data_IF_405689421385
#
_entry.id   IF_405689421385
#
_cell.length_a   1.000
_cell.length_b   1.000
_cell.length_c   1.000
_cell.angle_alpha   90.00
_cell.angle_beta   90.00
_cell.angle_gamma   90.00
#
_symmetry.space_group_name_H-M   'P 1'
#
loop_
_entity.id
_entity.type
_entity.pdbx_description
1 polymer ?
#
# COMPACT_ATOMS: atom_id res chain seq x y z
N UNK A 1 -16.07 5.04 -24.46
CA UNK A 1 -15.92 3.33 -24.36
C UNK A 1 -16.28 2.61 -23.78
N UNK A 2 -16.58 0.98 -23.92
CA UNK A 2 -18.06 -0.31 -23.08
C UNK A 2 -17.34 0.28 -21.95
N UNK A 3 -18.46 0.98 -21.06
CA UNK A 3 -18.44 0.54 -19.41
C UNK A 3 -17.78 -1.20 -18.77
N UNK A 4 -17.79 -2.06 -19.96
CA UNK A 4 -17.77 -3.34 -19.42
C UNK A 4 -15.85 -3.44 -19.37
N UNK A 5 -15.26 -2.72 -20.30
CA UNK A 5 -13.81 -2.70 -20.49
C UNK A 5 -13.45 -1.81 -18.98
N UNK A 6 -13.70 -0.82 -18.38
CA UNK A 6 -13.19 -0.22 -17.68
C UNK A 6 -14.08 -1.14 -15.98
N UNK A 7 -14.82 -2.05 -15.95
CA UNK A 7 -15.16 -2.88 -15.14
C UNK A 7 -14.17 -4.09 -15.18
N UNK A 8 -13.51 -4.39 -15.84
CA UNK A 8 -12.79 -5.94 -16.23
C UNK A 8 -11.17 -5.28 -15.96
N UNK A 9 -10.89 -4.21 -16.18
CA UNK A 9 -9.68 -3.15 -15.42
C UNK A 9 -9.68 -3.30 -14.38
N UNK A 10 -11.02 -2.84 -13.19
CA UNK A 10 -10.84 -2.42 -11.77
C UNK A 10 -10.87 -4.09 -11.48
N UNK A 11 -11.81 -4.83 -11.68
CA UNK A 11 -11.71 -6.30 -11.22
C UNK A 11 -9.97 -6.85 -11.37
N UNK A 12 -8.90 -6.14 -12.13
CA UNK A 12 -7.90 -6.78 -13.27
C UNK A 12 -6.50 -5.71 -12.36
N UNK A 13 -6.88 -4.88 -11.14
CA UNK A 13 -6.35 -4.12 -10.67
C UNK A 13 -6.22 -3.87 -8.95
N UNK A 14 -7.68 -4.75 -8.62
CA UNK A 14 -7.83 -5.63 -7.73
C UNK A 14 -6.68 -6.03 -6.70
N UNK A 15 -6.62 -7.15 -7.38
CA UNK A 15 -5.01 -8.03 -6.40
C UNK A 15 -4.28 -7.52 -7.48
N UNK A 16 -4.02 -7.33 -8.07
CA UNK A 16 -2.58 -6.68 -9.31
C UNK A 16 -1.00 -6.54 -8.22
N UNK A 17 -1.63 -5.89 -6.83
CA UNK A 17 -0.57 -5.58 -5.80
C UNK A 17 -0.41 -6.08 -5.06
N UNK A 18 -0.66 -7.11 -4.66
CA UNK A 18 -0.77 -8.48 -4.12
C UNK A 18 0.09 -9.49 -4.43
N UNK A 19 -0.71 -9.46 -5.64
CA UNK A 19 0.18 -10.90 -6.43
C UNK A 19 1.98 -10.09 -7.06
N UNK A 20 1.69 -8.84 -7.45
CA UNK A 20 3.33 -7.81 -7.86
C UNK A 20 4.45 -8.32 -6.69
N UNK A 21 3.63 -8.25 -4.97
CA UNK A 21 4.78 -8.43 -4.25
C UNK A 21 5.25 -9.40 -4.07
N UNK A 22 4.31 -10.63 -3.77
CA UNK A 22 4.30 -12.16 -3.98
C UNK A 22 5.78 -12.38 -5.13
N UNK A 23 5.12 -12.09 -6.41
CA UNK A 23 5.93 -12.32 -7.67
C UNK A 23 7.19 -12.04 -7.55
N UNK A 24 7.66 -10.61 -7.34
CA UNK A 24 8.55 -10.21 -7.29
C UNK A 24 9.53 -10.37 -6.08
N UNK A 25 9.17 -10.58 -4.92
CA UNK A 25 10.01 -11.68 -4.20
C UNK A 25 10.04 -12.66 -4.47
N UNK A 26 9.49 -13.73 -4.90
CA UNK A 26 9.60 -14.67 -5.68
C UNK A 26 11.08 -14.71 -6.44
N UNK A 27 11.10 -13.96 -7.20
CA UNK A 27 12.02 -13.71 -8.46
C UNK A 27 13.54 -12.96 -7.51
N UNK A 28 13.03 -12.48 -5.97
CA UNK A 28 14.22 -12.27 -5.64
C UNK A 28 14.76 -13.52 -5.07
N UNK A 29 14.05 -14.35 -4.38
CA UNK A 29 14.20 -15.78 -3.93
C UNK A 29 14.82 -16.16 -4.43
N UNK A 30 14.42 -16.59 -6.24
CA UNK A 30 15.04 -17.56 -7.17
C UNK A 30 16.50 -17.12 -7.09
N UNK A 31 16.73 -15.81 -7.33
CA UNK A 31 17.91 -15.26 -7.63
C UNK A 31 19.08 -15.74 -6.13
N UNK A 32 18.50 -15.73 -4.72
CA UNK A 32 19.51 -16.18 -3.93
C UNK A 32 19.25 -17.45 -3.83
N UNK A 33 18.32 -18.10 -4.56
CA UNK A 33 18.69 -19.41 -4.57
C UNK A 33 19.43 -20.33 -5.49
N UNK A 34 19.85 -19.50 -6.76
CA UNK A 34 20.37 -19.62 -7.48
C UNK A 34 22.06 -19.16 -7.66
N UNK A 35 22.29 -18.90 -6.59
CA UNK A 35 23.62 -17.90 -5.78
C UNK A 35 23.96 -19.37 -4.49
N UNK A 36 23.27 -20.33 -4.02
CA UNK A 36 23.27 -20.79 -3.18
C UNK A 36 23.04 -20.71 -1.52
N UNK A 37 22.23 -19.80 -1.21
CA UNK A 37 21.17 -19.20 -0.24
C UNK A 37 20.67 -19.88 0.20
N UNK A 38 20.74 -20.81 1.34
CA UNK A 38 19.58 -22.03 1.21
C UNK A 38 18.73 -21.45 2.53
N UNK A 39 18.21 -20.19 2.47
CA UNK A 39 17.48 -19.65 3.45
C UNK A 39 16.39 -17.97 2.27
N UNK A 40 16.48 -18.62 0.93
CA UNK A 40 16.61 -18.05 -0.41
C UNK A 40 15.30 -17.16 0.17
N UNK A 41 14.26 -17.80 0.78
CA UNK A 41 13.00 -17.27 0.70
C UNK A 41 13.23 -15.90 1.41
N UNK A 42 13.70 -16.25 2.56
CA UNK A 42 13.86 -15.07 4.33
C UNK A 42 14.62 -14.28 3.60
N UNK A 43 15.81 -14.31 3.11
CA UNK A 43 16.83 -13.35 2.43
C UNK A 43 15.96 -12.71 1.47
N UNK A 44 15.06 -12.57 0.95
CA UNK A 44 14.31 -12.00 -0.24
C UNK A 44 13.44 -11.37 0.31
N UNK A 45 13.08 -11.42 1.64
CA UNK A 45 12.23 -10.69 2.45
C UNK A 45 12.42 -9.87 3.00
N UNK A 46 13.77 -9.48 3.22
CA UNK A 46 14.34 -8.27 3.63
C UNK A 46 14.44 -7.34 2.57
N UNK A 47 14.20 -7.44 1.27
CA UNK A 47 14.17 -6.45 0.50
C UNK A 47 13.19 -6.02 -0.17
N UNK A 48 12.07 -6.04 0.92
CA UNK A 48 10.61 -6.02 0.79
C UNK A 48 10.49 -4.31 0.01
N UNK A 49 11.10 -3.49 0.57
CA UNK A 49 10.88 -2.00 0.36
C UNK A 49 11.15 -1.70 -1.51
N UNK A 50 12.48 -2.48 -1.67
CA UNK A 50 13.06 -2.76 -3.27
C UNK A 50 11.45 -3.38 -3.93
N UNK A 51 11.23 -4.39 -3.47
CA UNK A 51 10.17 -5.01 -4.62
C UNK A 51 8.67 -4.24 -4.49
N UNK A 52 8.36 -3.61 -3.41
CA UNK A 52 7.00 -2.81 -3.16
C UNK A 52 7.72 -1.90 -4.11
N UNK A 53 8.59 -0.55 -4.64
CA UNK A 53 8.65 0.29 -5.17
C UNK A 53 8.92 -0.49 -6.74
N UNK A 54 9.60 -1.35 -6.70
CA UNK A 54 9.29 -1.78 -8.71
C UNK A 54 7.81 -2.49 -8.89
N UNK A 55 7.28 -3.10 -7.72
CA UNK A 55 5.84 -3.64 -7.86
C UNK A 55 5.04 -2.29 -8.39
N UNK A 56 5.20 -1.09 -7.81
CA UNK A 56 4.45 0.23 -8.04
C UNK A 56 4.85 0.58 -8.81
N UNK A 57 6.07 0.62 -9.67
CA UNK A 57 6.08 1.13 -11.14
C UNK A 57 5.19 0.52 -11.83
N UNK A 58 5.42 -0.62 -11.92
CA UNK A 58 4.67 -1.45 -12.95
C UNK A 58 2.81 -1.03 -12.98
N UNK A 59 2.36 -1.00 -11.49
CA UNK A 59 0.89 -0.47 -11.23
C UNK A 59 1.07 1.10 -11.84
N UNK A 60 1.60 1.78 -11.44
CA UNK A 60 1.69 2.90 -11.71
C UNK A 60 1.50 3.18 -14.05
N UNK A 61 2.08 2.31 -14.35
CA UNK A 61 2.76 2.04 -15.95
C UNK A 61 0.83 1.59 -15.83
N UNK A 62 0.24 0.96 -15.23
CA UNK A 62 -1.07 0.33 -15.75
C UNK A 62 -1.76 1.25 -15.34
N UNK A 63 -1.65 1.99 -14.48
CA UNK A 63 -3.47 3.32 -14.14
C UNK A 63 -2.64 4.24 -15.22
N UNK A 64 -2.13 4.29 -15.64
CA UNK A 64 -1.59 5.50 -16.78
C UNK A 64 -2.02 4.94 -17.91
N UNK A 65 -1.88 3.93 -18.47
CA UNK A 65 -2.34 3.42 -19.41
C UNK A 65 -3.96 3.38 -19.46
N UNK A 66 -4.48 2.72 -18.18
CA UNK A 66 -6.08 2.64 -18.26
C UNK A 66 -6.44 3.99 -17.84
N UNK A 67 -6.22 5.19 -17.69
CA UNK A 67 -6.72 6.14 -17.35
C UNK A 67 -6.60 6.83 -18.76
N UNK A 68 -6.03 6.88 -19.19
CA UNK A 68 -5.40 7.44 -20.81
C UNK A 68 -6.15 6.91 -21.96
N UNK A 69 -6.80 5.09 -21.63
CA UNK A 69 -7.41 4.68 -22.48
C UNK A 69 -8.95 4.93 -22.01
N UNK A 70 -9.05 5.70 -20.93
CA UNK A 70 -10.31 6.21 -20.52
C UNK A 70 -11.17 7.53 -21.40
N UNK A 71 -9.80 8.62 -21.86
CA UNK A 71 -9.88 9.73 -22.12
C UNK A 71 -9.34 10.09 -20.85
N UNK A 72 -8.92 9.86 -20.02
CA UNK A 72 -8.87 11.45 -18.79
C UNK A 72 -7.01 10.57 -18.67
N UNK A 73 -6.45 11.17 -17.68
CA UNK A 73 -4.76 11.44 -17.23
C UNK A 73 -4.67 10.85 -15.58
N UNK A 74 -3.77 10.01 -15.48
CA UNK A 74 -3.55 9.36 -14.18
C UNK A 74 -3.47 10.98 -13.11
N UNK A 75 -2.41 11.77 -13.95
CA UNK A 75 -2.29 12.62 -12.68
C UNK A 75 -3.01 13.80 -12.44
N UNK A 76 -4.28 13.62 -13.27
CA UNK A 76 -5.83 14.38 -12.98
C UNK A 76 -6.23 14.14 -11.43
N UNK A 77 -6.14 13.15 -10.54
CA UNK A 77 -6.47 12.60 -9.29
C UNK A 77 -5.83 13.82 -8.33
N UNK A 78 -4.09 14.51 -8.83
CA UNK A 78 -4.11 14.93 -8.14
C UNK A 78 -3.59 16.31 -7.81
N UNK A 79 -4.78 17.39 -8.78
CA UNK A 79 -5.16 18.20 -8.81
C UNK A 79 -5.39 19.09 -7.22
N UNK A 80 -5.16 19.77 -6.99
CA UNK A 80 -5.40 20.89 -5.72
C UNK A 80 -6.06 22.15 -6.28
N UNK A 81 -7.18 21.98 -5.63
CA UNK A 81 -8.49 22.91 -5.75
C UNK A 81 -8.11 24.00 -4.64
N UNK A 82 -7.49 25.13 -5.44
CA UNK A 82 -7.26 26.02 -4.90
C UNK A 82 -8.62 26.95 -3.52
N UNK A 83 -9.44 26.90 -4.15
CA UNK A 83 -10.69 27.22 -4.06
C UNK A 83 -11.29 26.43 -2.64
N UNK A 84 -11.08 25.46 -2.24
CA UNK A 84 -11.03 24.49 -1.22
C UNK A 84 -10.16 24.30 -0.11
N UNK A 85 -8.74 25.16 -0.33
CA UNK A 85 -7.46 24.32 0.49
C UNK A 85 -7.81 24.39 2.14
N UNK A 86 -8.29 25.03 2.07
CA UNK A 86 -8.49 25.88 3.67
C UNK A 86 -9.54 24.79 4.36
N UNK A 87 -10.94 24.50 3.93
CA UNK A 87 -11.51 23.82 3.87
C UNK A 87 -11.14 21.98 3.80
N UNK A 88 -9.97 21.56 3.13
CA UNK A 88 -9.47 20.41 2.74
C UNK A 88 -8.75 20.41 4.00
N UNK A 89 -7.56 20.90 4.08
CA UNK A 89 -6.68 21.14 5.21
C UNK A 89 -7.52 20.75 6.63
N UNK A 90 -8.68 21.74 7.08
CA UNK A 90 -9.31 20.91 8.07
C UNK A 90 -9.72 20.06 8.10
N UNK A 91 -10.07 19.43 7.18
CA UNK A 91 -10.92 17.52 7.30
C UNK A 91 -9.44 17.08 6.98
N UNK A 92 -8.41 17.30 6.19
CA UNK A 92 -6.98 16.73 6.89
C UNK A 92 -6.62 16.52 8.21
N UNK A 93 -7.12 17.91 8.81
CA UNK A 93 -6.49 17.83 9.78
C UNK A 93 -7.22 16.44 10.96
N UNK A 94 -8.80 16.73 10.89
CA UNK A 94 -9.22 15.93 11.39
C UNK A 94 -9.31 14.31 11.23
N UNK A 95 -8.64 14.18 10.19
CA UNK A 95 -8.21 12.60 9.58
C UNK A 95 -6.96 12.52 10.02
N UNK A 96 -6.29 13.20 10.10
CA UNK A 96 -4.87 13.06 11.31
C UNK A 96 -5.35 12.37 12.71
N UNK A 97 -6.15 13.46 13.19
CA UNK A 97 -6.49 13.12 14.66
C UNK A 97 -7.17 11.66 14.69
N UNK A 98 -7.90 11.04 13.87
CA UNK A 98 -8.26 10.22 13.70
C UNK A 98 -7.41 9.18 13.34
N UNK A 99 -7.01 9.32 12.77
CA UNK A 99 -6.22 7.81 11.77
C UNK A 99 -4.74 7.78 12.39
N UNK A 100 -4.16 8.61 13.44
CA UNK A 100 -3.05 7.89 14.00
C UNK A 100 -3.08 7.24 15.11
N UNK A 101 -4.96 7.03 15.96
CA UNK A 101 -5.45 5.56 17.02
C UNK A 101 -5.54 4.44 16.06
N UNK A 102 -6.54 4.56 14.70
CA UNK A 102 -6.49 4.16 14.11
C UNK A 102 -5.58 3.18 13.66
N UNK A 103 -4.64 3.65 12.89
CA UNK A 103 -3.41 3.33 12.95
C UNK A 103 -2.09 2.08 13.56
N UNK A 104 -2.14 2.77 14.73
CA UNK A 104 -1.40 2.81 16.03
C UNK A 104 -2.11 1.53 16.88
N UNK A 105 -3.64 1.73 17.57
CA UNK A 105 -3.80 1.03 18.13
C UNK A 105 -4.16 -0.48 18.00
N UNK A 106 -4.78 -1.00 16.58
CA UNK A 106 -5.12 -2.02 16.04
C UNK A 106 -3.45 -2.53 16.12
N UNK A 107 -2.47 -2.26 15.40
CA UNK A 107 -0.72 -2.46 15.75
C UNK A 107 -0.22 -3.38 16.99
N UNK A 108 -0.53 -2.39 17.98
CA UNK A 108 -0.12 -2.56 19.07
C UNK A 108 -0.89 -3.51 19.51
N UNK A 109 -1.87 -3.82 19.81
CA UNK A 109 -2.99 -4.38 20.29
C UNK A 109 -3.18 -6.17 19.46
N UNK A 110 -3.19 -6.12 18.23
CA UNK A 110 -2.64 -7.01 17.43
C UNK A 110 -1.31 -7.95 17.99
N UNK A 111 -0.29 -7.10 17.72
CA UNK A 111 1.47 -7.52 17.79
C UNK A 111 1.24 -8.10 19.21
N UNK A 112 1.19 -7.36 20.11
CA UNK A 112 0.63 -7.99 21.68
C UNK A 112 0.21 -9.48 21.83
N UNK A 113 -0.81 -9.65 21.16
CA UNK A 113 -1.87 -10.35 20.95
C UNK A 113 -1.25 -12.02 20.51
N UNK A 114 -0.72 -11.45 19.05
CA UNK A 114 0.27 -12.41 17.87
C UNK A 114 0.91 -12.95 18.56
N UNK A 115 2.38 -12.03 19.38
CA UNK A 115 3.55 -12.27 19.52
C UNK A 115 3.96 -12.07 20.93
N UNK A 116 2.99 -11.76 22.06
CA UNK A 116 3.54 -11.44 23.23
C UNK A 116 4.16 -10.09 23.44
N UNK A 117 4.71 -9.95 22.88
CA UNK A 117 5.23 -8.86 22.61
C UNK A 117 5.45 -8.03 20.46
N UNK A 118 4.86 -6.78 20.63
CA UNK A 118 5.24 -6.31 19.46
C UNK A 118 6.42 -6.12 18.32
N UNK A 119 7.42 -6.25 19.59
CA UNK A 119 8.81 -6.19 19.11
C UNK A 119 9.14 -7.19 17.97
N UNK A 120 8.62 -8.50 18.63
CA UNK A 120 8.75 -9.65 17.66
C UNK A 120 8.27 -9.51 15.93
N UNK A 121 7.01 -8.90 16.33
CA UNK A 121 6.46 -8.32 14.74
C UNK A 121 7.43 -7.66 13.77
N UNK A 122 7.62 -6.41 14.75
CA UNK A 122 8.90 -5.88 14.06
C UNK A 122 9.98 -6.43 13.87
N UNK A 123 10.78 -7.33 14.08
CA UNK A 123 11.72 -7.79 13.96
C UNK A 123 11.79 -8.75 13.11
N UNK A 124 10.37 -9.60 12.52
CA UNK A 124 10.14 -10.04 11.04
C UNK A 124 9.93 -9.19 10.41
N UNK A 125 9.52 -7.60 10.60
CA UNK A 125 9.47 -6.77 9.34
C UNK A 125 10.91 -5.80 8.94
N UNK A 126 11.35 -4.99 9.98
CA UNK A 126 12.21 -4.16 9.60
C UNK A 126 13.39 -5.21 9.98
N UNK A 127 14.66 -5.73 8.66
CA UNK A 127 15.60 -6.90 9.04
C UNK A 127 16.51 -5.78 8.39
N UNK A 128 18.00 -6.40 8.14
CA UNK A 128 18.91 -5.44 7.62
C UNK A 128 19.32 -5.73 6.19
N UNK A 129 19.58 -4.98 5.73
CA UNK A 129 19.96 -4.39 3.95
C UNK A 129 21.44 -3.99 3.84
N UNK A 130 21.91 -4.07 2.62
CA UNK A 130 23.49 -3.42 2.10
C UNK A 130 23.14 -1.86 2.52
N UNK A 131 23.98 -0.80 2.97
CA UNK A 131 23.31 0.37 3.01
C UNK A 131 22.96 0.81 1.83
N UNK A 132 23.43 0.71 0.40
CA UNK A 132 22.83 1.08 -0.62
C UNK A 132 21.38 1.23 -0.68
N UNK A 133 21.01 -0.48 -0.51
CA UNK A 133 19.83 -0.37 -0.72
C UNK A 133 18.67 0.12 0.31
N UNK A 134 18.97 0.50 1.61
CA UNK A 134 18.73 1.01 2.46
C UNK A 134 18.61 2.49 2.10
N UNK A 135 19.28 3.02 1.58
CA UNK A 135 19.27 4.62 1.04
C UNK A 135 18.60 4.83 -0.34
N UNK A 136 18.38 3.57 -0.81
CA UNK A 136 17.66 3.18 -2.28
C UNK A 136 15.70 3.01 -1.89
N UNK A 137 15.89 3.07 -0.81
CA UNK A 137 14.58 2.37 -0.01
C UNK A 137 13.56 3.83 0.58
N UNK A 138 14.64 4.38 1.11
CA UNK A 138 14.07 6.13 1.96
C UNK A 138 13.74 6.54 1.17
N UNK A 139 13.85 6.31 -0.48
CA UNK A 139 13.28 7.15 -1.61
C UNK A 139 12.63 6.78 -2.60
N UNK A 140 13.03 5.61 -2.78
CA UNK A 140 11.93 4.64 -3.81
C UNK A 140 10.97 4.35 -3.39
N UNK A 141 10.55 3.22 -2.29
CA UNK A 141 9.53 2.89 -1.69
C UNK A 141 8.34 4.04 -1.15
N UNK A 142 8.58 5.08 -0.24
CA UNK A 142 7.46 5.65 -0.12
C UNK A 142 7.28 6.77 -1.28
N UNK A 143 7.98 7.43 -1.94
CA UNK A 143 7.53 8.16 -3.65
C UNK A 143 6.25 6.87 -3.98
N UNK A 144 6.58 5.85 -4.86
CA UNK A 144 6.22 5.28 -6.06
C UNK A 144 4.98 4.80 -4.78
N UNK A 145 4.60 4.52 -3.47
CA UNK A 145 3.83 4.16 -2.86
C UNK A 145 3.05 4.65 -2.65
N UNK A 146 3.28 6.01 -2.08
CA UNK A 146 2.39 7.35 -1.94
C UNK A 146 1.49 7.32 -3.50
N UNK A 147 2.69 7.02 -4.21
CA UNK A 147 1.38 7.55 -5.88
C UNK A 147 0.51 6.64 -6.39
N UNK A 148 0.60 5.62 -5.82
CA UNK A 148 0.23 4.20 -6.07
C UNK A 148 -0.98 3.51 -5.34
N UNK A 149 -0.69 3.50 -4.32
CA UNK A 149 -1.59 2.35 -3.33
C UNK A 149 -2.86 2.70 -3.42
N UNK A 150 -3.27 3.98 -2.58
CA UNK A 150 -4.50 4.63 -2.86
C UNK A 150 -5.30 4.94 -3.71
N UNK A 151 -4.44 5.68 -4.56
CA UNK A 151 -5.18 5.53 -6.24
C UNK A 151 -5.35 4.44 -6.73
N UNK A 152 -5.25 3.05 -6.80
CA UNK A 152 -5.10 1.93 -7.04
C UNK A 152 -6.88 1.39 -6.76
N UNK A 153 -6.87 1.66 -5.10
CA UNK A 153 -8.02 1.09 -4.55
C UNK A 153 -9.42 2.34 -4.76
N UNK A 154 -8.72 3.20 -4.07
CA UNK A 154 -9.91 4.02 -3.99
C UNK A 154 -10.56 5.36 -5.18
N UNK A 155 -9.29 5.30 -5.93
CA UNK A 155 -9.59 6.61 -7.11
C UNK A 155 -9.85 5.56 -8.03
N UNK A 156 -9.38 4.58 -8.50
CA UNK A 156 -9.24 3.66 -9.39
C UNK A 156 -10.75 2.21 -9.93
N UNK A 157 -10.17 1.72 -8.39
CA UNK A 157 -10.81 0.36 -8.13
C UNK A 157 -12.30 0.59 -7.97
N UNK A 158 -12.73 1.16 -6.99
CA UNK A 158 -13.99 1.41 -6.01
C UNK A 158 -14.88 2.35 -6.88
N UNK A 159 -14.83 3.23 -8.09
CA UNK A 159 -15.55 3.72 -8.78
C UNK A 159 -16.29 3.16 -9.62
N UNK A 160 -15.41 2.19 -10.13
CA UNK A 160 -15.29 1.29 -11.40
C UNK A 160 -16.42 0.34 -11.30
N UNK A 161 -15.88 -0.15 -9.85
CA UNK A 161 -16.58 -0.95 -9.38
C UNK A 161 -18.27 -0.55 -9.07
N UNK A 162 -18.90 0.31 -8.61
CA UNK A 162 -19.78 0.76 -7.92
C UNK A 162 -20.43 1.32 -9.16
N UNK A 163 -19.83 2.03 -10.37
CA UNK A 163 -20.46 2.23 -11.51
C UNK A 163 -20.63 0.91 -12.80
N UNK A 164 -20.26 0.11 -11.90
CA UNK A 164 -20.18 -1.51 -12.86
C UNK A 164 -21.68 -2.53 -12.28
N UNK A 165 -22.37 -2.05 -11.17
CA UNK A 165 -23.48 -2.08 -10.15
C UNK A 165 -23.21 -2.91 -9.41
N UNK A 166 -22.07 -3.09 -8.51
CA UNK A 166 -21.14 -2.85 -6.97
C UNK A 166 -22.83 -2.87 -5.97
N UNK A 167 -23.02 -2.85 -4.74
CA UNK A 167 -23.95 -2.19 -4.16
C UNK A 167 -22.83 -0.90 -3.50
N UNK A 168 -23.28 -0.16 -2.66
CA UNK A 168 -22.57 0.76 -2.24
C UNK A 168 -21.16 0.54 -1.92
N UNK A 169 -22.01 -0.17 -0.24
CA UNK A 169 -20.72 -1.16 0.50
C UNK A 169 -19.87 -2.36 0.31
N UNK A 170 -20.13 -2.81 -0.78
CA UNK A 170 -19.37 -4.02 -1.48
C UNK A 170 -18.69 -3.48 -2.66
N UNK A 171 -18.96 -1.59 -3.02
CA UNK A 171 -17.47 -1.25 -3.81
C UNK A 171 -16.87 -0.64 -2.35
N UNK A 172 -16.85 -0.20 -1.29
CA UNK A 172 -16.38 0.08 -0.70
C UNK A 172 -15.32 -0.88 0.02
N UNK A 173 -15.82 -2.15 0.75
CA UNK A 173 -15.65 -2.92 1.35
C UNK A 173 -14.34 -4.00 0.86
N UNK A 174 -14.79 -4.44 -0.45
CA UNK A 174 -14.11 -5.44 -1.99
C UNK A 174 -12.59 -4.21 -1.88
N UNK A 175 -11.92 -3.42 -2.52
CA UNK A 175 -11.02 -2.82 -2.30
C UNK A 175 -10.74 -2.12 -1.16
N UNK A 176 -11.24 -2.33 -0.07
CA UNK A 176 -10.72 -2.06 1.37
C UNK A 176 -9.77 -3.41 2.26
N UNK A 177 -10.52 -4.38 1.86
CA UNK A 177 -10.09 -5.71 2.00
C UNK A 177 -8.72 -6.33 1.18
N UNK A 178 -8.54 -5.85 -0.02
CA UNK A 178 -7.77 -5.90 -1.03
C UNK A 178 -6.27 -4.88 -0.28
N UNK A 179 -6.57 -3.96 -0.44
CA UNK A 179 -5.38 -2.93 0.58
C UNK A 179 -4.92 -3.14 1.79
N UNK A 180 -5.59 -3.96 2.23
CA UNK A 180 -5.24 -4.41 3.79
C UNK A 180 -4.35 -5.95 3.51
N UNK A 181 -4.72 -6.85 2.36
CA UNK A 181 -4.55 -8.09 2.21
C UNK A 181 -3.13 -8.15 1.44
N UNK A 182 -3.04 -7.22 0.62
CA UNK A 182 -1.72 -6.59 0.09
C UNK A 182 -0.53 -6.55 0.87
N UNK A 183 -0.57 -6.07 2.47
CA UNK A 183 0.79 -5.90 3.54
C UNK A 183 1.12 -7.53 3.92
N UNK A 184 0.26 -8.50 4.15
CA UNK A 184 0.67 -9.42 3.86
C UNK A 184 1.72 -9.87 3.00
N UNK A 185 1.65 -9.73 1.84
CA UNK A 185 2.88 -9.52 0.56
C UNK A 185 4.47 -8.61 0.97
N UNK A 186 4.23 -7.70 1.84
CA UNK A 186 4.95 -6.86 2.48
C UNK A 186 5.86 -7.32 3.55
N UNK A 187 7.11 -8.32 3.47
CA UNK A 187 6.99 -8.90 2.62
C UNK A 187 6.18 -10.02 3.14
N UNK A 188 5.78 -11.04 2.46
CA UNK A 188 5.09 -12.74 2.47
C UNK A 188 5.90 -13.40 2.81
N UNK A 189 5.82 -14.12 4.51
CA UNK A 189 6.61 -14.95 5.40
C UNK A 189 5.38 -15.60 5.83
N UNK A 190 5.62 -16.74 5.12
CA UNK A 190 4.66 -18.16 5.68
C UNK A 190 4.51 -18.32 7.38
N UNK A 191 4.30 -17.44 8.20
CA UNK A 191 3.93 -17.47 9.25
C UNK A 191 2.42 -16.54 9.51
N UNK A 192 1.57 -17.60 10.07
CA UNK A 192 0.48 -17.35 10.76
C UNK A 192 0.09 -16.17 11.22
N UNK A 193 1.18 -16.39 11.85
CA UNK A 193 0.86 -14.84 13.33
C UNK A 193 0.98 -13.39 12.68
N UNK A 194 2.44 -13.49 12.01
CA UNK A 194 2.47 -12.07 10.89
C UNK A 194 1.55 -12.20 9.67
N UNK A 195 0.89 -12.89 9.17
CA UNK A 195 -0.37 -13.13 8.10
C UNK A 195 -1.62 -12.44 8.92
N UNK A 196 -1.82 -12.89 10.16
CA UNK A 196 -3.15 -12.34 10.77
C UNK A 196 -3.01 -10.97 11.58
N UNK A 197 -1.51 -10.89 11.68
CA UNK A 197 -1.31 -9.35 12.02
C UNK A 197 -1.05 -8.11 11.42
N UNK A 198 -0.80 -8.31 9.92
CA UNK A 198 -0.21 -7.63 9.07
C UNK A 198 -1.26 -7.41 8.47
N UNK A 199 -2.69 -8.61 8.04
CA UNK A 199 -4.00 -8.02 7.59
C UNK A 199 -4.57 -7.28 8.29
N UNK A 200 -4.78 -7.71 9.45
CA UNK A 200 -6.25 -7.23 10.82
C UNK A 200 -5.38 -6.09 11.51
N UNK A 201 -3.79 -5.47 11.43
CA UNK A 201 -3.61 -4.09 11.24
C UNK A 201 -3.71 -3.31 10.93
N UNK A 202 -3.87 -3.14 9.41
CA UNK A 202 -3.83 -2.25 8.46
C UNK A 202 -5.56 -2.31 8.14
N UNK A 203 -6.31 -2.96 8.30
CA UNK A 203 -8.04 -3.36 8.01
C UNK A 203 -8.79 -1.69 8.61
N UNK A 204 -8.40 -1.72 9.39
CA UNK A 204 -9.58 -0.63 10.20
C UNK A 204 -8.58 0.60 9.39
N UNK A 205 -7.63 0.83 9.50
CA UNK A 205 -6.94 2.37 8.59
C UNK A 205 -7.35 1.86 7.13
N UNK A 206 -7.34 0.90 6.45
CA UNK A 206 -7.63 1.08 4.94
C UNK A 206 -8.72 1.05 4.98
N UNK A 207 -9.93 0.66 5.64
CA UNK A 207 -11.14 1.40 5.63
C UNK A 207 -11.45 2.66 5.90
N UNK A 208 -10.29 3.41 6.87
CA UNK A 208 -11.05 4.79 7.34
C UNK A 208 -10.19 5.69 6.36
N UNK A 209 -9.59 4.89 5.49
CA UNK A 209 -8.82 5.65 4.34
C UNK A 209 -10.21 5.49 3.13
N UNK A 210 -10.62 4.59 2.75
CA UNK A 210 -11.36 4.17 1.80
C UNK A 210 -12.84 5.55 2.25
N UNK A 211 -12.97 5.38 3.04
CA UNK A 211 -14.38 6.34 3.64
C UNK A 211 -14.23 7.49 3.26
N UNK A 212 -13.26 8.29 3.74
CA UNK A 212 -12.42 9.89 3.66
C UNK A 212 -12.80 9.85 2.04
N UNK A 213 -11.58 9.02 1.37
CA UNK A 213 -11.80 9.44 0.03
C UNK A 213 -13.00 9.23 -0.35
N UNK A 214 -13.65 8.14 -0.07
CA UNK A 214 -15.52 8.41 -1.10
C UNK A 214 -15.94 9.22 -0.40
N UNK A 215 -15.74 9.89 0.63
CA UNK A 215 -16.80 11.23 0.87
C UNK A 215 -15.95 12.79 0.53
N UNK A 216 -14.98 12.21 0.14
CA UNK A 216 -14.00 13.51 -0.01
C UNK A 216 -13.05 13.48 -1.21
N UNK A 217 -12.82 13.23 -2.57
CA UNK A 217 -11.80 12.75 -3.07
C UNK A 217 -10.59 12.88 -3.59
N UNK A 218 -10.84 15.06 -3.35
CA UNK A 218 -9.82 15.78 -3.60
C UNK A 218 -8.52 16.06 -2.10
N UNK A 219 -9.13 14.98 -1.36
CA UNK A 219 -8.04 14.67 -0.27
C UNK A 219 -7.08 14.11 -0.85
N UNK A 220 -7.18 13.60 -1.66
CA UNK A 220 -5.65 12.24 -2.43
C UNK A 220 -4.53 12.58 -2.46
N UNK A 221 -4.22 14.35 -2.65
CA UNK A 221 -3.25 14.81 -2.85
C UNK A 221 -1.96 15.05 -1.19
N UNK A 222 -3.40 15.78 -0.39
CA UNK A 222 -3.06 15.74 0.76
C UNK A 222 -2.59 14.37 1.33
N UNK A 223 -3.55 13.45 1.43
CA UNK A 223 -3.20 12.27 2.04
C UNK A 223 -1.83 11.43 1.00
N UNK A 224 -1.98 11.29 -0.04
CA UNK A 224 -0.78 11.16 -0.44
C UNK A 224 0.84 11.27 -0.17
N UNK A 225 1.01 12.76 -0.05
CA UNK A 225 2.16 14.06 0.86
C UNK A 225 2.50 13.06 1.94
N UNK A 226 1.09 12.99 2.75
CA UNK A 226 1.10 12.71 3.88
C UNK A 226 1.51 10.58 4.27
N UNK A 227 0.93 9.98 3.16
CA UNK A 227 1.84 8.40 2.90
C UNK A 227 3.22 8.74 2.79
N UNK A 228 3.44 9.35 2.02
CA UNK A 228 4.95 9.43 1.53
C UNK A 228 6.09 9.91 2.72
N UNK A 229 5.10 10.76 3.43
CA UNK A 229 6.09 11.09 4.73
C UNK A 229 5.49 9.76 5.88
N UNK A 230 4.98 9.14 6.21
CA UNK A 230 4.43 8.13 6.64
C UNK A 230 5.69 6.40 5.90
N UNK A 231 5.91 6.44 5.04
CA UNK A 231 6.56 5.56 4.58
C UNK A 231 8.26 5.87 4.53
N UNK A 232 8.47 7.14 4.70
CA UNK A 232 10.14 7.83 4.78
C UNK A 232 10.07 7.49 6.43
N UNK A 233 9.23 7.60 7.29
CA UNK A 233 9.52 7.00 8.58
C UNK A 233 9.83 5.73 8.49
N UNK A 234 9.19 5.02 7.99
CA UNK A 234 9.21 3.82 8.15
C UNK A 234 10.83 3.32 7.23
N UNK A 235 10.66 3.47 6.23
CA UNK A 235 12.34 3.28 6.13
C UNK A 235 13.36 3.66 6.44
N UNK A 236 13.32 4.61 7.02
CA UNK A 236 14.53 5.49 8.12
C UNK A 236 14.80 4.13 9.32
N UNK A 237 13.59 3.45 9.59
CA UNK A 237 14.18 2.42 10.36
C UNK A 237 14.81 1.38 10.09
N UNK A 238 15.76 0.99 8.82
CA UNK A 238 16.13 -0.02 8.17
C UNK A 238 18.16 0.96 8.50
N UNK A 239 18.11 2.43 8.74
CA UNK A 239 19.43 2.87 8.84
C UNK A 239 20.09 2.43 10.01
N UNK A 240 19.59 1.68 11.53
CA UNK A 240 20.50 1.36 12.28
C UNK A 240 20.77 -0.05 11.60
N UNK A 241 19.92 -0.80 11.05
CA UNK A 241 20.15 -2.09 10.58
C UNK A 241 21.29 -2.38 9.40
N UNK A 242 21.67 -0.94 8.49
CA UNK A 242 22.68 -1.26 7.18
C UNK A 242 23.54 -2.04 7.97
N UNK A 243 24.73 -2.69 6.44
CA UNK A 243 25.71 -3.31 6.56
C UNK A 243 26.35 -3.20 5.43
#
# INVERSE_FOLDING_TARGET
MNNGTAIKRAWFMLPVRLFLFAGIQALFALGFWVIGNNEAWNTSANWWPIFVGLANLVCLLLLVRFYKAEGDSFWSIFKFHKEFVGKDLLAILGFLVISGPVAFIPNMLLGNLFFGDINDAVDLFIRPLPMWAVIASILFFPVTQGLVEIPTYMMFVMPRLEKGGLPRWASILLPTLFLAAQHIAIPLLFNMNFILWRFLMFLPFALLVALVIKWRPRLLPYIAIIHVLMDVSTAVMLLPLAY
#
